data_IF_922462645236
#
_entry.id   IF_922462645236
#
_cell.length_a   1.000
_cell.length_b   1.000
_cell.length_c   1.000
_cell.angle_alpha   90.00
_cell.angle_beta   90.00
_cell.angle_gamma   90.00
#
_symmetry.space_group_name_H-M   'P 1'
#
loop_
_entity.id
_entity.type
_entity.pdbx_description
1 polymer ?
#
# COMPACT_ATOMS: atom_id res chain seq x y z
N UNK A 1 28.02 -34.18 17.93
CA UNK A 1 28.42 -32.57 17.27
C UNK A 1 27.93 -32.32 16.16
N UNK A 2 27.83 -33.78 15.36
CA UNK A 2 27.05 -33.33 13.69
C UNK A 2 25.55 -33.41 13.49
N UNK A 3 25.02 -33.61 14.54
CA UNK A 3 23.83 -33.81 15.04
C UNK A 3 23.14 -32.67 15.57
N UNK A 4 24.11 -31.85 16.05
CA UNK A 4 23.97 -30.86 16.63
C UNK A 4 23.69 -29.63 15.79
N UNK A 5 24.65 -29.71 14.96
CA UNK A 5 25.04 -28.69 13.64
C UNK A 5 23.82 -28.92 12.69
N UNK A 6 23.29 -30.36 12.46
CA UNK A 6 21.79 -30.24 11.76
C UNK A 6 21.03 -29.76 11.92
N UNK A 7 20.76 -29.67 13.83
CA UNK A 7 18.79 -29.18 14.09
C UNK A 7 19.20 -27.29 14.33
N UNK A 8 20.48 -26.90 14.37
CA UNK A 8 20.87 -25.32 13.97
C UNK A 8 20.48 -25.17 12.92
N UNK A 9 21.22 -25.88 11.39
CA UNK A 9 20.97 -25.60 10.40
C UNK A 9 19.32 -25.72 9.85
N UNK A 10 18.76 -26.49 9.92
CA UNK A 10 17.26 -26.70 10.06
C UNK A 10 16.55 -25.53 10.47
N UNK A 11 17.15 -25.37 12.23
CA UNK A 11 16.08 -24.24 12.05
C UNK A 11 16.40 -22.71 11.94
N UNK A 12 17.66 -22.37 11.13
CA UNK A 12 18.03 -21.31 10.22
C UNK A 12 17.21 -21.46 9.38
N UNK A 13 16.98 -22.63 8.53
CA UNK A 13 16.26 -22.45 7.44
C UNK A 13 14.56 -22.38 7.70
N UNK A 14 14.04 -22.91 8.58
CA UNK A 14 12.51 -22.60 9.13
C UNK A 14 12.24 -21.15 9.45
N UNK A 15 13.54 -20.19 10.05
CA UNK A 15 13.42 -18.81 10.33
C UNK A 15 13.60 -17.76 8.91
N UNK A 16 14.13 -18.45 7.90
CA UNK A 16 14.05 -17.47 6.68
C UNK A 16 12.36 -17.60 5.73
N UNK A 17 11.77 -18.49 6.13
CA UNK A 17 10.52 -19.08 5.39
C UNK A 17 9.31 -17.83 6.56
N UNK A 18 9.49 -17.21 7.39
CA UNK A 18 8.78 -16.39 8.03
C UNK A 18 8.55 -14.78 7.83
N UNK A 19 8.93 -14.80 6.19
CA UNK A 19 8.78 -13.53 5.53
C UNK A 19 6.96 -13.64 5.11
N UNK A 20 6.39 -12.76 6.21
CA UNK A 20 4.67 -12.66 6.25
C UNK A 20 4.35 -12.40 4.23
N UNK A 21 4.23 -13.36 3.77
CA UNK A 21 3.63 -13.33 2.57
C UNK A 21 2.67 -12.49 2.33
N UNK A 22 2.82 -11.54 1.53
CA UNK A 22 1.89 -10.95 1.42
C UNK A 22 0.84 -11.07 0.31
N UNK A 23 -0.75 -10.88 1.09
CA UNK A 23 -2.13 -11.84 0.17
C UNK A 23 -1.37 -11.50 -1.54
N UNK A 24 -1.50 -12.82 -2.16
CA UNK A 24 -1.19 -12.91 -3.74
C UNK A 24 -2.22 -11.40 -4.20
N UNK A 25 -3.25 -11.18 -3.63
CA UNK A 25 -4.10 -9.97 -4.36
C UNK A 25 -3.58 -8.81 -4.07
N UNK A 26 -3.32 -8.42 -2.98
CA UNK A 26 -2.21 -6.82 -2.73
C UNK A 26 -0.88 -6.27 -3.80
N UNK A 27 -0.22 -8.22 -3.59
CA UNK A 27 1.21 -7.82 -4.75
C UNK A 27 0.35 -7.95 -6.23
N UNK A 28 -0.25 -8.63 -6.94
CA UNK A 28 -0.81 -7.93 -7.97
C UNK A 28 -1.65 -6.53 -8.23
N UNK A 29 -2.40 -6.33 -7.39
CA UNK A 29 -2.60 -4.83 -7.06
C UNK A 29 -1.79 -4.08 -7.61
N UNK A 30 -0.86 -4.28 -6.38
CA UNK A 30 0.58 -3.76 -6.40
C UNK A 30 1.37 -3.41 -7.83
N UNK A 31 1.61 -4.73 -8.40
CA UNK A 31 1.97 -5.06 -9.59
C UNK A 31 1.24 -4.05 -10.80
N UNK A 32 0.11 -3.99 -10.63
CA UNK A 32 -0.46 -3.47 -11.50
C UNK A 32 -0.92 -1.78 -11.37
N UNK A 33 -0.57 -1.15 -10.11
CA UNK A 33 -0.22 0.16 -9.93
C UNK A 33 0.69 0.95 -10.84
N UNK A 34 2.03 0.00 -10.62
CA UNK A 34 3.59 0.06 -10.82
C UNK A 34 3.52 0.12 -12.30
N UNK A 35 2.93 -0.45 -12.92
CA UNK A 35 2.98 -0.52 -14.80
C UNK A 35 1.84 0.46 -15.34
N UNK A 36 0.93 0.53 -14.20
CA UNK A 36 -0.21 1.57 -14.59
C UNK A 36 0.93 2.97 -14.46
N UNK A 37 0.99 3.57 -13.15
CA UNK A 37 2.07 4.62 -13.52
C UNK A 37 3.04 4.66 -14.42
N UNK A 38 3.77 3.62 -14.36
CA UNK A 38 4.95 3.56 -15.70
C UNK A 38 4.31 4.00 -17.11
N UNK A 39 3.58 3.49 -17.31
CA UNK A 39 2.79 3.69 -18.69
C UNK A 39 1.71 5.44 -18.73
N UNK A 40 1.17 5.72 -17.27
CA UNK A 40 1.28 6.95 -17.16
C UNK A 40 2.71 8.23 -17.88
N UNK A 41 3.32 7.94 -16.79
CA UNK A 41 4.00 8.53 -16.94
C UNK A 41 5.47 8.64 -18.29
N UNK A 42 4.86 8.06 -18.90
CA UNK A 42 5.33 7.38 -20.19
C UNK A 42 7.32 7.23 -19.83
N UNK A 43 7.37 6.61 -18.54
CA UNK A 43 8.83 6.17 -18.34
C UNK A 43 9.57 5.26 -19.13
N UNK A 44 10.64 5.82 -19.80
CA UNK A 44 11.82 5.02 -20.72
C UNK A 44 11.86 3.60 -19.86
N UNK A 45 12.49 3.20 -20.47
CA UNK A 45 13.44 1.28 -19.58
C UNK A 45 14.11 1.91 -18.28
N UNK A 46 14.95 2.78 -19.04
CA UNK A 46 16.38 3.07 -17.75
C UNK A 46 15.36 3.61 -16.67
N UNK A 47 14.40 4.93 -16.25
CA UNK A 47 13.82 5.60 -15.54
C UNK A 47 12.89 4.10 -15.05
N UNK A 48 11.70 3.31 -15.68
CA UNK A 48 11.43 2.48 -14.91
C UNK A 48 12.21 1.74 -13.86
N UNK A 49 13.43 1.52 -14.71
CA UNK A 49 14.32 0.32 -13.31
C UNK A 49 14.74 1.15 -12.16
N UNK A 50 14.98 2.33 -12.23
CA UNK A 50 15.79 3.52 -11.32
C UNK A 50 14.37 3.67 -10.63
N UNK A 51 13.11 4.20 -10.79
CA UNK A 51 12.26 4.77 -9.99
C UNK A 51 11.21 3.72 -9.73
N UNK A 52 11.00 2.28 -10.10
CA UNK A 52 10.13 0.97 -9.35
C UNK A 52 10.72 0.91 -8.22
N UNK A 53 12.01 0.68 -8.17
CA UNK A 53 12.53 0.32 -6.09
C UNK A 53 12.25 1.83 -5.43
N UNK A 54 12.38 2.72 -6.10
CA UNK A 54 11.88 3.95 -4.99
C UNK A 54 10.54 3.98 -4.60
N UNK A 55 9.54 3.56 -5.95
CA UNK A 55 8.59 3.90 -5.37
C UNK A 55 7.74 2.93 -4.86
N UNK A 56 8.21 1.39 -4.75
CA UNK A 56 8.22 0.35 -3.76
C UNK A 56 8.31 0.33 -2.42
N UNK A 57 9.72 1.71 -2.28
CA UNK A 57 9.94 1.89 -0.73
C UNK A 57 9.10 3.07 0.16
N UNK A 58 8.86 4.22 -0.84
CA UNK A 58 8.04 5.07 -0.77
C UNK A 58 6.54 4.69 -0.60
N UNK A 59 5.73 3.75 -1.03
CA UNK A 59 4.48 2.74 -1.12
C UNK A 59 4.62 2.07 0.29
N UNK A 60 5.96 1.67 1.20
CA UNK A 60 6.04 0.67 1.98
C UNK A 60 6.08 1.58 3.20
N UNK A 61 6.77 2.95 3.05
CA UNK A 61 6.89 3.82 4.34
C UNK A 61 5.37 4.49 4.29
N UNK A 62 5.19 4.53 3.84
CA UNK A 62 3.88 5.22 3.60
C UNK A 62 2.38 4.38 3.99
N UNK A 63 2.42 3.16 3.95
CA UNK A 63 1.83 2.23 4.30
C UNK A 63 2.53 1.67 5.71
N UNK A 64 3.63 1.84 6.11
CA UNK A 64 3.81 1.51 7.62
C UNK A 64 3.29 2.48 8.30
N UNK A 65 3.84 3.81 8.25
CA UNK A 65 3.24 4.59 9.02
C UNK A 65 1.82 4.68 8.97
N UNK A 66 0.80 4.62 8.06
CA UNK A 66 -0.65 4.44 8.11
C UNK A 66 -0.99 3.68 8.98
N UNK A 67 -0.29 2.08 9.26
CA UNK A 67 -0.96 0.92 10.32
C UNK A 67 -0.49 1.49 11.59
N UNK A 68 0.65 2.07 11.73
CA UNK A 68 0.72 2.47 12.96
C UNK A 68 -0.23 3.21 13.66
N UNK A 69 -0.31 4.49 12.71
CA UNK A 69 -1.69 5.16 13.61
C UNK A 69 -2.74 4.50 13.72
N UNK A 70 -3.18 3.57 12.38
CA UNK A 70 -4.66 2.83 13.03
C UNK A 70 -4.01 1.65 13.80
N UNK A 71 -3.35 1.12 13.68
CA UNK A 71 -3.38 -0.11 14.89
C UNK A 71 -3.52 0.60 16.17
N UNK A 72 -3.21 1.71 16.45
CA UNK A 72 -3.33 2.45 17.86
C UNK A 72 -4.55 2.72 18.00
N UNK A 73 -5.47 3.07 16.90
CA UNK A 73 -6.53 3.38 17.10
C UNK A 73 -7.92 2.63 16.59
N UNK A 74 -7.45 0.97 16.81
CA UNK A 74 -8.18 0.28 15.91
C UNK A 74 -9.65 -0.21 16.59
N UNK A 75 -9.56 -0.18 17.67
CA UNK A 75 -10.83 -0.73 18.73
C UNK A 75 -11.24 1.17 19.15
N UNK A 76 -10.75 2.32 18.53
CA UNK A 76 -11.61 3.40 19.50
C UNK A 76 -12.58 4.16 18.46
N UNK A 77 -13.24 4.34 19.10
CA UNK A 77 -14.65 5.11 18.42
C UNK A 77 -14.11 6.48 19.20
N UNK A 78 -14.55 7.31 18.00
CA UNK A 78 -13.44 9.04 18.60
C UNK A 78 -15.15 9.37 19.28
N UNK A 79 -16.45 9.54 18.73
CA UNK A 79 -17.68 9.77 19.53
C UNK A 79 -17.38 9.13 20.87
N UNK A 80 -16.65 8.61 21.57
CA UNK A 80 -16.62 8.06 22.66
C UNK A 80 -15.47 8.04 23.68
N UNK A 81 -14.42 8.97 23.34
CA UNK A 81 -13.20 9.62 23.92
C UNK A 81 -13.61 10.31 24.54
N UNK A 82 -13.17 10.87 26.10
CA UNK A 82 -13.39 11.95 26.87
C UNK A 82 -12.14 12.63 26.41
N UNK A 83 -12.45 14.04 27.06
CA UNK A 83 -11.83 15.24 26.55
C UNK A 83 -10.04 14.90 26.16
N UNK A 84 -9.64 14.29 27.66
CA UNK A 84 -8.02 13.88 27.13
C UNK A 84 -7.84 12.74 26.20
N UNK A 85 -8.32 11.99 25.99
CA UNK A 85 -8.45 10.57 24.60
C UNK A 85 -8.62 12.11 23.52
N UNK A 86 -9.84 12.73 23.78
CA UNK A 86 -9.82 13.55 22.14
C UNK A 86 -8.80 14.10 21.78
N UNK A 87 -8.09 15.31 22.95
CA UNK A 87 -6.87 16.06 22.24
C UNK A 87 -5.77 15.32 22.12
N UNK A 88 -5.35 14.04 22.74
CA UNK A 88 -4.40 13.06 22.20
C UNK A 88 -4.88 12.57 21.05
N UNK A 89 -6.07 12.32 20.58
CA UNK A 89 -6.48 11.47 18.82
C UNK A 89 -6.24 12.67 18.17
N UNK A 90 -6.28 13.87 18.52
CA UNK A 90 -6.09 15.32 17.46
C UNK A 90 -4.58 15.43 17.19
N UNK A 91 -3.70 15.35 18.17
CA UNK A 91 -2.15 15.33 18.34
C UNK A 91 -1.53 14.33 17.21
N UNK A 92 -1.87 13.33 17.43
CA UNK A 92 -1.48 11.94 17.21
C UNK A 92 -1.62 11.90 15.66
N UNK A 93 -2.50 12.13 15.43
CA UNK A 93 -3.13 12.48 13.40
C UNK A 93 -2.71 13.33 12.73
N UNK A 94 -2.07 14.95 13.63
CA UNK A 94 -1.51 15.99 12.98
C UNK A 94 -0.36 14.90 13.07
N UNK A 95 0.43 14.85 14.12
CA UNK A 95 1.91 14.02 13.78
C UNK A 95 1.88 12.84 12.90
N UNK A 96 0.47 12.09 12.65
CA UNK A 96 1.11 11.33 11.64
C UNK A 96 0.65 11.75 9.98
N UNK A 97 -0.23 12.78 9.56
CA UNK A 97 -0.30 13.92 8.66
C UNK A 97 1.04 14.38 8.70
N UNK A 98 1.98 14.69 9.23
CA UNK A 98 3.46 15.83 9.12
C UNK A 98 4.57 14.60 8.96
N UNK A 99 4.34 13.24 9.33
CA UNK A 99 5.05 11.88 8.83
C UNK A 99 4.99 11.68 7.21
N UNK A 100 3.69 11.60 6.95
CA UNK A 100 2.95 11.44 5.55
C UNK A 100 4.18 13.10 5.04
N UNK A 101 3.64 13.76 5.05
CA UNK A 101 4.21 15.38 4.31
C UNK A 101 5.37 14.84 4.26
N UNK A 102 6.62 14.78 5.46
CA UNK A 102 7.94 14.31 5.24
C UNK A 102 8.27 13.23 4.39
N UNK A 103 7.83 11.73 4.27
CA UNK A 103 7.97 10.92 3.18
C UNK A 103 7.92 11.22 2.44
N UNK A 104 6.76 11.65 1.60
CA UNK A 104 6.28 12.68 0.64
C UNK A 104 7.55 13.53 0.15
N UNK A 105 8.35 14.49 0.74
CA UNK A 105 9.28 15.61 0.86
C UNK A 105 10.64 14.57 0.39
N UNK A 106 10.66 13.89 1.50
CA UNK A 106 12.12 12.83 0.74
C UNK A 106 12.24 11.99 -0.90
N UNK A 107 10.74 11.45 -1.10
CA UNK A 107 10.65 10.66 -2.01
C UNK A 107 10.83 11.77 -3.03
N UNK A 108 10.24 12.85 -3.10
CA UNK A 108 10.08 13.76 -4.39
C UNK A 108 11.67 13.81 -4.67
N UNK A 109 12.40 14.06 -3.53
CA UNK A 109 13.87 14.88 -3.80
C UNK A 109 14.78 13.28 -4.31
N UNK A 110 14.01 12.32 -4.19
CA UNK A 110 14.80 10.78 -4.99
C UNK A 110 14.23 10.59 -5.96
N UNK A 111 13.24 11.17 -6.29
CA UNK A 111 12.24 11.34 -7.83
C UNK A 111 12.84 11.89 -8.92
N UNK A 112 13.50 13.31 -8.16
CA UNK A 112 13.67 14.02 -9.25
C UNK A 112 15.09 13.94 -9.42
N UNK A 113 15.97 13.24 -9.36
CA UNK A 113 16.89 12.12 -9.16
C UNK A 113 16.96 10.88 -10.90
N UNK A 114 15.00 10.84 -11.10
CA UNK A 114 14.98 9.84 -12.07
C UNK A 114 14.38 10.50 -12.95
N UNK A 115 13.32 11.32 -12.99
CA UNK A 115 11.97 11.61 -13.29
C UNK A 115 12.07 13.00 -14.02
N UNK A 116 11.94 13.84 -14.54
CA UNK A 116 11.71 15.06 -14.91
C UNK A 116 10.46 15.99 -14.02
N UNK A 117 10.61 16.98 -13.38
CA UNK A 117 9.51 17.62 -12.81
C UNK A 117 8.08 17.46 -13.18
N UNK A 118 7.99 17.77 -15.07
CA UNK A 118 6.38 17.54 -15.27
C UNK A 118 5.90 16.17 -15.02
N UNK A 119 6.89 14.97 -15.29
CA UNK A 119 6.79 13.66 -14.78
C UNK A 119 6.61 13.94 -13.14
N UNK A 120 6.76 14.05 -12.14
CA UNK A 120 6.66 14.38 -11.07
C UNK A 120 5.67 14.59 -10.85
N UNK A 121 5.05 16.10 -11.60
CA UNK A 121 3.73 16.63 -11.49
C UNK A 121 2.79 15.83 -11.36
N UNK A 122 2.74 14.82 -11.98
CA UNK A 122 2.02 14.01 -12.87
C UNK A 122 1.78 12.77 -11.65
N UNK A 123 2.93 12.04 -11.43
CA UNK A 123 2.61 10.56 -10.44
C UNK A 123 0.99 11.45 -9.77
N UNK A 124 1.27 12.47 -8.68
CA UNK A 124 -0.39 12.57 -7.87
C UNK A 124 -1.79 12.19 -8.65
N UNK A 125 -1.55 12.44 -9.57
CA UNK A 125 -2.67 12.35 -10.97
C UNK A 125 -3.00 10.72 -11.25
N UNK A 126 -1.79 10.04 -11.82
CA UNK A 126 -1.58 9.08 -11.74
C UNK A 126 -2.11 8.14 -10.80
N UNK A 127 -1.64 8.61 -9.60
CA UNK A 127 -1.70 7.44 -8.53
C UNK A 127 -3.42 7.37 -8.36
N UNK A 128 -4.15 8.80 -8.17
CA UNK A 128 -5.34 9.06 -8.23
C UNK A 128 -6.67 8.28 -8.79
N UNK A 129 -6.11 8.50 -10.28
CA UNK A 129 -6.68 7.26 -11.45
C UNK A 129 -6.55 5.90 -11.22
N UNK A 130 -5.25 5.98 -11.07
CA UNK A 130 -5.12 4.07 -10.55
C UNK A 130 -6.40 3.84 -9.47
N UNK A 131 -6.58 4.22 -8.54
CA UNK A 131 -7.19 4.20 -7.11
C UNK A 131 -8.73 4.41 -7.53
N UNK A 132 -8.95 5.10 -8.06
CA UNK A 132 -10.45 5.69 -8.77
C UNK A 132 -11.03 4.09 -9.67
N UNK A 133 -10.27 3.99 -10.58
CA UNK A 133 -10.04 2.65 -11.66
C UNK A 133 -10.45 1.15 -10.70
N UNK A 134 -9.63 1.15 -9.65
CA UNK A 134 -9.49 0.01 -8.97
C UNK A 134 -10.99 -0.45 -8.35
N UNK A 135 -11.17 1.29 -7.51
CA UNK A 135 -12.43 1.37 -6.68
C UNK A 135 -13.90 1.02 -8.19
N UNK A 136 -13.90 1.26 -9.37
CA UNK A 136 -14.57 0.82 -9.80
C UNK A 136 -14.71 -0.44 -10.30
N UNK A 137 -14.00 -0.73 -10.81
CA UNK A 137 -13.05 -2.59 -11.23
C UNK A 137 -14.18 -3.46 -9.57
N UNK A 138 -13.80 -3.12 -8.20
CA UNK A 138 -14.17 -4.16 -6.87
C UNK A 138 -15.89 -3.74 -6.71
N UNK A 139 -16.53 -2.63 -7.18
CA UNK A 139 -17.91 -1.99 -7.29
C UNK A 139 -18.62 -3.13 -8.54
N UNK A 140 -18.38 -2.96 -9.72
CA UNK A 140 -18.47 -3.54 -10.81
C UNK A 140 -18.86 -5.46 -10.57
N UNK A 141 -17.65 -5.84 -9.85
CA UNK A 141 -17.11 -7.58 -8.98
C UNK A 141 -19.01 -7.47 -7.92
N UNK A 142 -18.76 -6.31 -7.21
CA UNK A 142 -19.52 -6.71 -5.98
C UNK A 142 -21.15 -6.69 -6.90
N UNK A 143 -21.30 -5.66 -7.79
CA UNK A 143 -22.68 -5.72 -8.19
C UNK A 143 -22.78 -6.71 -9.22
N UNK A 144 -21.86 -7.25 -10.15
CA UNK A 144 -22.21 -9.06 -10.32
C UNK A 144 -22.22 -9.84 -10.05
N UNK A 145 -21.98 -10.22 -8.84
CA UNK A 145 -22.51 -11.37 -8.72
C UNK A 145 -23.67 -11.55 -7.29
N UNK A 146 -24.26 -10.73 -7.96
CA UNK A 146 -25.80 -10.69 -7.31
C UNK A 146 -26.94 -11.31 -8.13
N UNK A 147 -26.85 -11.29 -9.48
CA UNK A 147 -27.58 -11.75 -10.42
C UNK A 147 -27.58 -13.36 -10.68
N UNK A 148 -27.42 -14.15 -9.79
CA UNK A 148 -27.60 -15.48 -9.98
C UNK A 148 -28.94 -15.68 -9.45
N UNK A 149 -30.05 -16.08 -10.30
CA UNK A 149 -31.19 -17.10 -10.27
C UNK A 149 -32.11 -17.00 -9.15
N UNK A 150 -33.15 -15.91 -9.52
CA UNK A 150 -34.52 -16.37 -8.89
C UNK A 150 -35.46 -16.54 -10.56
N UNK A 151 -35.29 -17.68 -11.32
CA UNK A 151 -35.80 -18.36 -12.41
C UNK A 151 -36.50 -19.34 -10.97
N UNK A 152 -37.79 -18.75 -11.13
CA UNK A 152 -39.18 -18.91 -10.79
C UNK A 152 -39.34 -20.45 -11.48
N UNK A 153 -39.65 -21.82 -11.03
CA UNK A 153 -40.17 -22.73 -11.11
C UNK A 153 -41.77 -22.33 -11.18
N UNK A 154 -42.72 -21.88 -11.66
CA UNK A 154 -44.25 -22.08 -12.13
C UNK A 154 -44.34 -23.48 -11.83
N UNK A 155 -45.22 -24.06 -11.23
CA UNK A 155 -46.20 -25.11 -10.98
C UNK A 155 -47.46 -24.66 -10.21
#
# INVERSE_FOLDING_TARGET
>A
MKKLLNVIFVLLVVATMARAQEPDGMRRIHAAKVAYISNRLHLTPRQSRDFIPLFNDYDNEIRNTRQAFFRKYKDTNPDRLDEMGSRQYIDDNLDYQQQVIQIKRKYNELYLKVLSPQQLAELPRAEREFKQMLMQRLRQQHNGGGRYNYRGNGY
#
